data_IF_699091421626
#
_entry.id   IF_699091421626
#
_cell.length_a   1.000
_cell.length_b   1.000
_cell.length_c   1.000
_cell.angle_alpha   90.00
_cell.angle_beta   90.00
_cell.angle_gamma   90.00
#
_symmetry.space_group_name_H-M   'P 1'
#
loop_
_entity.id
_entity.type
_entity.pdbx_description
1 polymer ?
#
# COMPACT_ATOMS: atom_id res chain seq x y z
N UNK A 1 34.13 32.05 127.05
CA UNK A 1 34.64 31.74 125.96
C UNK A 1 35.05 30.79 125.29
N UNK A 2 34.41 29.32 125.63
CA UNK A 2 34.19 28.55 124.87
C UNK A 2 33.02 28.27 124.05
N UNK A 3 31.93 28.93 124.13
CA UNK A 3 30.62 28.84 123.64
C UNK A 3 30.52 29.18 122.20
N UNK A 4 31.13 30.38 122.20
CA UNK A 4 31.65 31.03 120.50
C UNK A 4 32.22 30.49 119.78
N UNK A 5 33.10 29.73 119.88
CA UNK A 5 33.86 28.96 119.08
C UNK A 5 33.16 27.40 118.35
N UNK A 6 32.17 27.19 119.27
CA UNK A 6 31.29 26.02 118.63
C UNK A 6 30.38 26.30 117.58
N UNK A 7 29.45 27.55 117.71
CA UNK A 7 28.18 28.24 116.62
C UNK A 7 28.78 28.72 115.04
N UNK A 8 30.34 29.43 115.54
CA UNK A 8 31.29 29.75 114.52
C UNK A 8 31.81 28.42 113.26
N UNK A 9 32.17 27.23 113.87
CA UNK A 9 32.40 26.37 113.41
C UNK A 9 31.03 25.51 112.50
N UNK A 10 30.05 25.46 113.57
CA UNK A 10 28.55 25.31 113.13
C UNK A 10 28.26 26.00 111.67
N UNK A 11 28.17 27.30 111.74
CA UNK A 11 27.90 28.03 110.71
C UNK A 11 28.84 28.12 109.88
N UNK A 12 30.47 28.16 109.77
CA UNK A 12 31.30 27.64 108.82
C UNK A 12 31.16 26.80 108.07
N UNK A 13 30.48 25.52 108.59
CA UNK A 13 30.41 24.12 108.09
C UNK A 13 28.88 24.38 107.29
N UNK A 14 28.26 24.63 108.04
CA UNK A 14 26.61 24.79 107.38
C UNK A 14 27.02 25.68 105.89
N UNK A 15 27.57 26.78 105.99
CA UNK A 15 28.29 27.95 104.72
C UNK A 15 28.71 26.81 103.86
N UNK A 16 29.54 26.05 104.52
CA UNK A 16 30.87 25.17 103.29
C UNK A 16 29.68 23.93 102.70
N UNK A 17 28.70 23.81 103.24
CA UNK A 17 27.47 22.72 102.69
C UNK A 17 26.46 23.21 101.89
N UNK A 18 25.97 24.53 101.88
CA UNK A 18 25.14 25.45 101.37
C UNK A 18 26.13 25.50 99.96
N UNK A 19 27.41 25.77 99.91
CA UNK A 19 27.83 26.16 99.08
C UNK A 19 28.74 24.86 97.93
N UNK A 20 28.99 23.89 98.80
CA UNK A 20 28.83 22.68 98.10
C UNK A 20 27.54 21.79 97.50
N UNK A 21 26.47 22.13 98.05
CA UNK A 21 25.18 22.06 97.28
C UNK A 21 24.83 22.72 96.19
N UNK A 22 24.99 23.75 96.04
CA UNK A 22 25.13 25.53 95.12
C UNK A 22 25.73 24.63 93.79
N UNK A 23 26.69 24.43 94.35
CA UNK A 23 27.92 24.06 92.90
C UNK A 23 27.47 22.68 92.64
N UNK A 24 26.90 21.46 93.43
CA UNK A 24 26.73 20.20 92.78
C UNK A 24 25.02 20.63 91.79
N UNK A 25 24.10 21.55 92.34
CA UNK A 25 23.05 22.26 91.45
C UNK A 25 23.23 22.42 90.25
N UNK A 26 24.36 23.91 90.45
CA UNK A 26 25.28 24.41 88.93
C UNK A 26 25.89 23.60 87.99
N UNK A 27 26.40 22.35 88.70
CA UNK A 27 27.20 21.24 88.35
C UNK A 27 26.09 20.25 87.33
N UNK A 28 25.03 20.19 87.98
CA UNK A 28 23.85 19.51 87.36
C UNK A 28 23.00 20.24 85.97
N UNK A 29 23.22 21.21 86.64
CA UNK A 29 22.73 22.15 85.46
C UNK A 29 23.31 22.28 84.14
N UNK A 30 24.25 22.23 84.42
CA UNK A 30 25.42 22.86 83.12
C UNK A 30 25.59 21.08 82.34
N UNK A 31 25.60 19.73 83.66
CA UNK A 31 25.29 18.89 82.68
C UNK A 31 23.68 18.69 81.63
N UNK A 32 22.81 18.96 82.24
CA UNK A 32 21.57 18.77 81.43
C UNK A 32 21.92 19.73 80.15
N UNK A 33 21.98 20.65 80.27
CA UNK A 33 22.17 21.49 79.29
C UNK A 33 23.23 20.98 78.13
N UNK A 34 23.91 20.70 78.49
CA UNK A 34 25.38 20.21 77.67
C UNK A 34 24.69 18.87 77.07
N UNK A 35 24.45 18.15 77.86
CA UNK A 35 23.12 16.77 76.87
C UNK A 35 22.13 16.95 75.80
N UNK A 36 21.44 18.33 76.52
CA UNK A 36 20.07 19.23 75.69
C UNK A 36 20.75 19.71 74.58
N UNK A 37 21.87 20.22 74.22
CA UNK A 37 22.83 20.86 73.06
C UNK A 37 23.02 19.25 72.53
N UNK A 38 23.94 18.53 72.60
CA UNK A 38 24.47 17.46 72.41
C UNK A 38 23.39 16.80 71.70
N UNK A 39 22.25 16.56 72.60
CA UNK A 39 21.09 16.34 71.90
C UNK A 39 20.21 16.88 70.45
N UNK A 40 20.21 18.32 70.73
CA UNK A 40 19.65 19.03 69.57
C UNK A 40 20.51 19.35 68.32
N UNK A 41 22.09 19.25 68.72
CA UNK A 41 23.05 18.82 67.48
C UNK A 41 22.99 17.71 66.64
N UNK A 42 22.86 16.46 67.50
CA UNK A 42 22.46 15.36 67.09
C UNK A 42 21.28 15.29 65.45
N UNK A 43 20.30 15.75 66.76
CA UNK A 43 19.00 15.93 65.73
C UNK A 43 19.14 16.74 64.39
N UNK A 44 19.35 18.28 64.75
CA UNK A 44 20.28 18.71 63.40
C UNK A 44 20.83 18.36 62.28
N UNK A 45 21.47 16.92 62.67
CA UNK A 45 22.54 16.61 62.30
C UNK A 45 21.68 15.60 61.06
N UNK A 46 21.26 14.49 61.61
CA UNK A 46 20.13 14.04 61.60
C UNK A 46 19.11 14.64 60.44
N UNK A 47 18.35 15.39 60.79
CA UNK A 47 17.35 16.18 59.72
C UNK A 47 18.17 16.37 58.87
N UNK A 48 19.12 17.40 58.56
CA UNK A 48 20.30 17.68 57.40
C UNK A 48 20.26 16.77 56.84
N UNK A 49 21.01 15.55 56.92
CA UNK A 49 20.77 14.17 56.12
C UNK A 49 19.72 13.87 55.66
N UNK A 50 19.11 13.89 56.39
CA UNK A 50 17.39 13.58 55.80
C UNK A 50 17.18 14.12 54.43
N UNK A 51 17.55 15.50 54.29
CA UNK A 51 16.94 16.65 53.60
C UNK A 51 17.70 16.35 52.45
N UNK A 52 19.25 16.46 52.58
CA UNK A 52 20.33 15.76 52.18
C UNK A 52 19.91 14.24 50.74
N UNK A 53 19.64 13.68 51.68
CA UNK A 53 19.09 12.23 50.96
C UNK A 53 18.07 12.78 49.98
N UNK A 54 17.00 13.27 50.82
CA UNK A 54 15.55 13.61 49.92
C UNK A 54 15.54 14.66 48.57
N UNK A 55 16.64 15.75 48.66
CA UNK A 55 17.43 16.56 47.87
C UNK A 55 18.29 15.48 46.59
N UNK A 56 18.48 14.85 47.25
CA UNK A 56 19.32 13.89 45.86
C UNK A 56 18.36 13.03 45.38
N UNK A 57 17.47 12.20 45.96
CA UNK A 57 17.00 11.53 45.60
C UNK A 57 15.66 11.99 44.03
N UNK A 58 15.01 13.11 44.67
CA UNK A 58 14.59 14.26 44.10
C UNK A 58 15.19 14.43 42.53
N UNK A 59 16.15 14.68 42.54
CA UNK A 59 17.82 15.14 41.18
C UNK A 59 17.38 14.29 40.56
N UNK A 60 17.59 12.72 41.17
CA UNK A 60 17.41 11.74 40.82
C UNK A 60 16.45 11.06 40.04
N UNK A 61 15.39 11.43 40.53
CA UNK A 61 14.21 11.53 39.44
C UNK A 61 13.96 12.49 38.30
N UNK A 62 14.09 13.01 38.69
CA UNK A 62 14.31 14.33 37.39
C UNK A 62 14.99 14.50 36.37
N UNK A 63 16.40 13.72 36.90
CA UNK A 63 16.89 13.75 35.60
C UNK A 63 16.85 11.86 34.53
N UNK A 64 16.19 11.00 35.38
CA UNK A 64 15.73 10.04 34.91
C UNK A 64 14.42 10.36 33.87
N UNK A 65 13.15 11.09 34.68
CA UNK A 65 12.25 11.12 33.57
C UNK A 65 12.89 12.71 32.40
N UNK A 66 13.50 13.23 32.72
CA UNK A 66 14.02 14.02 31.61
C UNK A 66 14.65 13.38 29.95
N UNK A 67 15.31 11.82 30.97
CA UNK A 67 16.35 11.43 30.00
C UNK A 67 15.48 10.59 29.20
N UNK A 68 14.15 10.14 30.01
CA UNK A 68 12.98 9.47 29.38
C UNK A 68 12.28 10.17 28.64
N UNK A 69 11.99 10.88 28.44
CA UNK A 69 11.48 11.98 27.66
C UNK A 69 12.30 12.47 26.62
N UNK A 70 13.68 13.04 26.57
CA UNK A 70 13.96 12.83 25.65
C UNK A 70 14.03 11.74 24.63
N UNK A 71 14.67 10.28 25.54
CA UNK A 71 14.10 8.96 24.96
C UNK A 71 12.70 9.02 23.65
N UNK A 72 11.98 9.42 24.00
CA UNK A 72 10.39 9.45 23.62
C UNK A 72 10.38 10.49 22.34
N UNK A 73 10.90 11.32 22.39
CA UNK A 73 11.11 12.64 21.70
C UNK A 73 12.32 12.47 20.33
N UNK A 74 13.07 11.22 20.63
CA UNK A 74 13.83 11.26 20.03
C UNK A 74 13.26 9.72 18.65
N UNK A 75 12.60 9.04 19.70
CA UNK A 75 12.13 7.85 19.33
C UNK A 75 10.60 8.30 18.25
N UNK A 76 9.82 9.24 18.41
CA UNK A 76 8.70 10.22 17.80
C UNK A 76 9.23 11.13 16.45
N UNK A 77 10.51 11.39 16.20
CA UNK A 77 10.96 12.24 15.52
C UNK A 77 11.71 11.45 14.21
N UNK A 78 11.93 10.22 15.38
CA UNK A 78 12.29 9.19 14.08
C UNK A 78 11.40 8.24 13.09
N UNK A 79 10.20 8.29 14.03
CA UNK A 79 9.11 8.23 13.38
C UNK A 79 8.28 8.77 12.34
N UNK A 80 8.25 10.34 12.66
CA UNK A 80 7.79 11.41 11.88
C UNK A 80 8.58 11.48 10.69
N UNK A 81 10.12 11.49 10.62
CA UNK A 81 10.65 11.34 10.06
C UNK A 81 10.80 10.22 8.34
N UNK A 82 10.69 8.48 9.24
CA UNK A 82 10.01 7.56 8.43
C UNK A 82 8.86 7.81 7.71
N UNK A 83 7.83 8.00 8.35
CA UNK A 83 6.62 8.23 7.75
C UNK A 83 6.42 9.41 6.79
N UNK A 84 7.47 10.57 6.48
CA UNK A 84 7.46 11.63 5.87
C UNK A 84 7.81 11.20 4.66
N UNK A 85 9.17 9.76 4.90
CA UNK A 85 9.99 9.54 3.66
C UNK A 85 9.07 8.41 2.82
N UNK A 86 7.80 7.77 3.08
CA UNK A 86 7.11 6.92 3.09
C UNK A 86 6.11 7.82 2.45
N UNK A 87 5.37 8.75 2.62
CA UNK A 87 4.58 9.80 2.02
C UNK A 87 4.76 10.25 0.90
N UNK A 88 6.19 11.48 0.67
CA UNK A 88 6.84 11.14 -0.02
C UNK A 88 6.58 10.46 -1.33
N UNK A 89 7.27 9.36 -1.07
CA UNK A 89 7.79 7.90 -2.15
C UNK A 89 6.08 7.71 -2.42
N UNK A 90 5.03 7.66 -1.35
CA UNK A 90 3.52 7.32 -1.99
C UNK A 90 2.97 8.40 -3.26
N UNK A 91 3.56 9.74 -2.96
CA UNK A 91 3.11 10.58 -3.42
C UNK A 91 3.53 10.82 -5.15
N UNK A 92 4.89 10.16 -4.83
CA UNK A 92 6.12 10.05 -6.43
C UNK A 92 5.06 8.95 -7.13
N UNK A 93 4.86 7.99 -6.52
CA UNK A 93 3.87 6.66 -7.41
C UNK A 93 2.68 7.10 -7.33
N UNK A 94 1.78 7.69 -6.93
CA UNK A 94 0.65 8.26 -7.34
C UNK A 94 0.51 8.94 -8.52
N UNK A 95 1.93 10.26 -8.36
CA UNK A 95 1.95 11.23 -9.48
C UNK A 95 2.42 10.57 -10.69
N UNK A 96 2.88 9.22 -10.51
CA UNK A 96 3.20 8.61 -12.09
C UNK A 96 2.22 7.79 -12.48
N UNK A 97 1.28 7.35 -11.73
CA UNK A 97 0.16 6.43 -11.81
C UNK A 97 -0.90 7.57 -12.49
N UNK A 98 -1.15 8.43 -11.90
CA UNK A 98 -1.68 9.97 -12.86
C UNK A 98 -1.48 10.41 -14.08
N UNK A 99 -0.03 9.96 -14.27
CA UNK A 99 0.60 10.61 -15.37
C UNK A 99 0.40 9.56 -16.56
N UNK A 100 0.21 8.35 -16.38
CA UNK A 100 0.55 7.25 -16.94
C UNK A 100 -0.82 6.70 -17.62
N UNK A 101 -2.13 7.57 -16.49
CA UNK A 101 -3.29 7.33 -16.93
C UNK A 101 -3.64 8.41 -17.83
N UNK A 102 -3.24 9.32 -17.71
CA UNK A 102 -3.62 10.84 -18.94
C UNK A 102 -2.91 10.38 -20.47
N UNK A 103 -1.78 9.59 -20.07
CA UNK A 103 -1.20 9.34 -21.44
C UNK A 103 -2.28 7.97 -21.81
N UNK A 104 -2.39 7.14 -21.43
CA UNK A 104 -3.14 6.45 -21.90
C UNK A 104 -4.39 6.43 -22.43
N UNK A 105 -5.44 8.04 -21.24
CA UNK A 105 -6.28 7.88 -22.79
C UNK A 105 -6.52 8.85 -23.37
N UNK A 106 -4.90 9.88 -23.42
CA UNK A 106 -4.65 10.42 -24.85
C UNK A 106 -4.52 9.24 -25.54
N UNK A 107 -4.33 8.87 -26.13
CA UNK A 107 -3.63 7.36 -26.81
C UNK A 107 -5.04 6.59 -27.03
N UNK A 108 -6.31 6.20 -26.44
CA UNK A 108 -7.60 6.01 -26.73
C UNK A 108 -8.20 6.99 -26.91
N UNK A 109 -8.18 8.15 -27.07
CA UNK A 109 -8.59 8.99 -27.68
C UNK A 109 -8.36 8.94 -29.01
N UNK A 110 -6.93 9.42 -29.17
CA UNK A 110 -6.22 9.19 -30.60
C UNK A 110 -7.13 7.98 -31.72
N UNK A 111 -6.48 6.82 -30.93
CA UNK A 111 -7.47 5.47 -31.88
C UNK A 111 -8.71 5.47 -32.00
N UNK A 112 -9.60 6.15 -30.73
CA UNK A 112 -11.51 6.20 -31.51
C UNK A 112 -11.09 7.62 -32.59
N UNK A 113 -10.69 8.40 -32.45
CA UNK A 113 -10.78 9.81 -33.27
C UNK A 113 -10.20 9.47 -34.56
N UNK A 114 -9.64 8.37 -34.75
CA UNK A 114 -8.72 7.95 -36.24
C UNK A 114 -9.57 6.77 -36.76
N UNK A 115 -10.16 5.80 -35.43
CA UNK A 115 -10.74 5.28 -36.03
C UNK A 115 -12.36 5.65 -37.11
N UNK A 116 -13.15 6.29 -36.06
CA UNK A 116 -14.47 7.36 -36.60
C UNK A 116 -13.78 7.84 -38.00
N UNK A 117 -12.68 8.42 -38.62
CA UNK A 117 -12.47 9.21 -39.15
C UNK A 117 -12.18 7.94 -40.39
N UNK A 118 -12.14 7.00 -40.63
CA UNK A 118 -11.94 5.77 -41.51
C UNK A 118 -13.02 4.98 -41.20
N UNK A 119 -14.16 4.93 -40.70
CA UNK A 119 -15.93 4.21 -40.71
C UNK A 119 -15.40 3.14 -39.84
N UNK A 120 -14.42 2.68 -38.98
CA UNK A 120 -14.09 1.38 -38.05
C UNK A 120 -15.01 1.83 -37.02
N UNK A 121 -15.83 1.11 -36.88
CA UNK A 121 -16.45 1.12 -35.24
C UNK A 121 -15.98 0.19 -34.51
N UNK A 122 -15.63 0.53 -33.37
CA UNK A 122 -14.75 0.23 -32.12
C UNK A 122 -15.32 0.41 -30.93
N UNK A 123 -15.61 0.19 -29.73
CA UNK A 123 -15.60 0.06 -28.68
C UNK A 123 -14.64 0.34 -27.85
N UNK A 124 -13.80 1.57 -27.23
CA UNK A 124 -12.69 1.87 -27.07
C UNK A 124 -12.94 2.38 -25.29
N UNK A 125 -12.16 1.37 -24.47
CA UNK A 125 -12.07 1.93 -22.97
C UNK A 125 -11.08 2.92 -22.91
N UNK A 126 -11.81 4.46 -22.69
CA UNK A 126 -10.91 5.66 -22.41
C UNK A 126 -9.52 5.38 -21.01
N UNK A 127 -10.48 4.62 -20.19
CA UNK A 127 -9.23 4.27 -19.14
C UNK A 127 -8.42 3.32 -19.03
N UNK A 128 -8.96 2.28 -19.63
CA UNK A 128 -7.86 0.64 -20.25
C UNK A 128 -7.26 1.37 -21.54
N UNK A 129 -7.25 1.78 -22.46
CA UNK A 129 -7.51 1.91 -23.54
C UNK A 129 -8.02 0.78 -24.46
N UNK A 130 -8.28 -0.30 -23.57
CA UNK A 130 -8.86 -1.27 -24.84
C UNK A 130 -9.58 -1.35 -25.80
N UNK A 131 -9.17 -1.76 -27.02
CA UNK A 131 -10.13 -1.23 -27.81
C UNK A 131 -11.07 -2.92 -28.46
N UNK A 132 -12.24 -2.97 -28.10
CA UNK A 132 -12.77 -3.64 -28.57
C UNK A 132 -12.97 -3.57 -30.02
N UNK A 133 -12.67 -4.31 -30.75
CA UNK A 133 -13.15 -4.84 -32.08
C UNK A 133 -14.58 -5.03 -32.12
N UNK A 134 -15.93 -4.48 -32.04
CA UNK A 134 -17.53 -4.92 -31.82
C UNK A 134 -17.93 -4.71 -33.51
N UNK A 135 -17.40 -5.67 -33.97
CA UNK A 135 -18.35 -5.39 -35.82
C UNK A 135 -19.74 -6.52 -35.72
N UNK A 136 -20.12 -6.32 -34.41
CA UNK A 136 -21.43 -7.59 -34.76
C UNK A 136 -20.75 -8.96 -35.47
N UNK A 137 -21.58 -9.78 -35.32
CA UNK A 137 -21.92 -11.34 -35.16
C UNK A 137 -20.68 -11.93 -36.34
N UNK A 138 -19.97 -11.27 -36.65
CA UNK A 138 -19.09 -12.12 -37.97
C UNK A 138 -17.12 -11.95 -38.31
N UNK A 139 -17.12 -11.65 -36.82
CA UNK A 139 -15.63 -12.21 -37.21
C UNK A 139 -15.03 -13.41 -37.75
N UNK A 140 -15.44 -14.53 -37.28
CA UNK A 140 -15.13 -15.84 -37.46
C UNK A 140 -16.25 -16.32 -38.50
N UNK A 141 -16.21 -17.16 -39.02
CA UNK A 141 -17.04 -18.40 -39.52
C UNK A 141 -17.06 -18.94 -38.06
N UNK A 142 -18.52 -19.87 -38.25
CA UNK A 142 -19.14 -20.27 -36.82
C UNK A 142 -18.52 -21.82 -36.40
N UNK A 143 -17.88 -21.39 -35.39
CA UNK A 143 -17.63 -22.60 -34.66
C UNK A 143 -16.08 -22.62 -35.08
N UNK A 144 -15.30 -21.76 -35.59
CA UNK A 144 -13.96 -21.29 -36.47
C UNK A 144 -13.43 -20.61 -36.22
N UNK A 145 -11.81 -20.62 -36.59
CA UNK A 145 -10.92 -19.65 -36.04
C UNK A 145 -10.80 -18.64 -37.62
N UNK A 146 -11.28 -19.22 -38.22
CA UNK A 146 -11.39 -18.49 -40.00
C UNK A 146 -11.85 -17.12 -40.00
N UNK A 147 -10.65 -16.17 -40.10
CA UNK A 147 -11.25 -14.84 -40.47
C UNK A 147 -11.90 -14.57 -41.92
N UNK A 148 -12.97 -14.16 -41.75
CA UNK A 148 -14.42 -13.86 -42.66
C UNK A 148 -13.87 -12.15 -43.09
N UNK A 149 -13.49 -11.89 -44.64
CA UNK A 149 -13.58 -11.57 -45.43
C UNK A 149 -13.73 -9.70 -44.87
N UNK A 150 -14.65 -9.58 -44.31
CA UNK A 150 -15.37 -8.13 -43.65
C UNK A 150 -13.90 -7.74 -42.73
N UNK A 151 -13.96 -8.91 -41.95
CA UNK A 151 -12.76 -8.42 -40.96
C UNK A 151 -11.50 -8.62 -41.43
N UNK A 152 -11.30 -9.27 -42.07
CA UNK A 152 -9.52 -8.64 -42.89
C UNK A 152 -9.61 -7.18 -43.66
N UNK A 153 -10.76 -7.08 -44.48
CA UNK A 153 -11.21 -5.27 -44.51
C UNK A 153 -10.70 -4.31 -43.45
N UNK A 154 -11.24 -5.09 -42.16
CA UNK A 154 -11.14 -3.99 -41.02
C UNK A 154 -10.14 -3.65 -40.55
N UNK A 155 -9.40 -4.92 -40.41
CA UNK A 155 -7.79 -5.52 -39.49
C UNK A 155 -6.99 -4.30 -40.73
N UNK A 156 -7.17 -3.75 -42.31
CA UNK A 156 -6.22 -3.76 -43.16
C UNK A 156 -6.83 -1.93 -43.11
N UNK A 157 -7.74 -1.60 -42.34
CA UNK A 157 -8.56 0.16 -42.33
C UNK A 157 -7.67 0.36 -40.42
N UNK A 158 -7.68 -0.45 -39.72
CA UNK A 158 -8.03 -0.83 -38.56
C UNK A 158 -6.23 -0.55 -38.07
N UNK A 159 -5.50 -1.38 -38.71
CA UNK A 159 -4.22 -1.81 -37.77
C UNK A 159 -3.56 -0.55 -38.04
N UNK A 160 -3.41 0.07 -39.80
CA UNK A 160 -2.02 1.16 -39.67
C UNK A 160 -2.96 1.99 -38.69
N UNK A 161 -4.09 2.60 -38.53
CA UNK A 161 -4.51 3.54 -37.53
C UNK A 161 -3.94 3.73 -36.16
N UNK A 162 -4.19 1.75 -35.90
CA UNK A 162 -3.87 1.31 -33.92
C UNK A 162 -2.39 2.01 -33.74
N UNK A 163 -1.53 1.39 -35.09
CA UNK A 163 -0.24 1.12 -34.74
C UNK A 163 0.82 2.69 -35.14
N UNK A 164 -0.17 3.81 -35.78
CA UNK A 164 0.38 5.25 -35.64
C UNK A 164 -0.01 5.83 -34.82
N UNK A 165 -1.49 5.80 -33.76
CA UNK A 165 -1.13 5.85 -32.93
C UNK A 165 -0.37 5.71 -31.29
N UNK A 166 -0.02 4.10 -31.65
CA UNK A 166 1.13 4.05 -30.23
C UNK A 166 2.34 4.40 -30.93
N UNK A 167 2.99 4.63 -31.96
CA UNK A 167 4.08 4.14 -32.33
C UNK A 167 4.76 5.34 -33.34
N UNK A 168 3.42 6.16 -33.22
CA UNK A 168 3.47 7.56 -34.43
C UNK A 168 4.97 8.81 -33.56
N UNK A 169 4.38 9.00 -32.81
CA UNK A 169 4.93 9.55 -31.35
C UNK A 169 6.44 8.80 -30.45
N UNK A 170 7.86 9.25 -30.77
CA UNK A 170 8.50 8.26 -30.03
C UNK A 170 8.40 8.76 -28.75
N UNK A 171 8.05 9.15 -27.72
CA UNK A 171 7.61 9.32 -26.23
C UNK A 171 6.56 8.78 -26.15
N UNK A 172 5.56 8.51 -26.82
CA UNK A 172 4.71 7.27 -26.50
C UNK A 172 4.89 6.34 -27.00
N UNK A 173 5.61 5.64 -27.64
CA UNK A 173 6.28 4.23 -28.05
C UNK A 173 7.59 3.66 -27.70
N UNK A 174 8.08 4.41 -26.65
CA UNK A 174 8.95 4.50 -25.65
C UNK A 174 7.88 3.76 -24.36
N UNK A 175 6.96 4.21 -24.12
CA UNK A 175 6.10 3.95 -23.00
C UNK A 175 5.42 2.40 -23.29
N UNK A 176 5.23 2.00 -24.21
CA UNK A 176 4.94 0.91 -24.88
C UNK A 176 5.41 -0.20 -24.90
N UNK A 177 4.69 -1.26 -23.55
CA UNK A 177 5.30 -2.34 -23.17
C UNK A 177 4.90 -3.74 -24.09
N UNK A 178 3.87 -3.41 -24.42
CA UNK A 178 3.25 -4.54 -25.34
C UNK A 178 1.80 -4.31 -25.68
N UNK A 179 1.52 -5.37 -26.72
CA UNK A 179 0.46 -5.21 -27.49
C UNK A 179 -0.18 -6.74 -27.35
N UNK A 180 -1.35 -6.74 -26.72
CA UNK A 180 -1.82 -7.91 -26.96
C UNK A 180 -3.20 -8.44 -27.54
N UNK A 181 -3.19 -9.30 -28.37
CA UNK A 181 -4.73 -10.03 -29.02
C UNK A 181 -4.99 -10.80 -28.10
N UNK A 182 -6.57 -10.50 -27.58
CA UNK A 182 -6.77 -11.60 -26.56
C UNK A 182 -8.56 -11.73 -27.50
N UNK A 183 -8.46 -13.31 -27.49
CA UNK A 183 -9.83 -14.29 -27.96
C UNK A 183 -10.44 -14.39 -27.05
N UNK A 184 -11.96 -14.26 -27.47
CA UNK A 184 -13.13 -14.75 -26.49
C UNK A 184 -13.71 -15.91 -27.20
N UNK A 185 -14.45 -16.90 -26.31
CA UNK A 185 -15.49 -17.71 -27.07
C UNK A 185 -16.82 -17.72 -26.26
N UNK A 186 -17.59 -18.23 -27.21
CA UNK A 186 -18.72 -18.20 -26.14
C UNK A 186 -19.32 -19.52 -25.57
N UNK A 187 -19.85 -18.90 -23.95
CA UNK A 187 -20.43 -20.21 -23.34
C UNK A 187 -20.99 -21.09 -23.66
N UNK A 188 -20.57 -21.62 -24.95
CA UNK A 188 -21.47 -22.87 -25.97
C UNK A 188 -20.45 -23.58 -26.21
N UNK A 189 -21.13 -24.98 -26.35
CA UNK A 189 -20.30 -25.76 -26.76
C UNK A 189 -21.20 -26.84 -27.61
N UNK A 190 -21.56 -27.02 -29.08
CA UNK A 190 -22.61 -28.11 -29.99
C UNK A 190 -23.75 -27.50 -29.30
N UNK A 191 -24.00 -26.24 -29.29
CA UNK A 191 -25.35 -25.87 -29.16
C UNK A 191 -26.17 -26.12 -27.69
N UNK A 192 -25.40 -26.05 -26.62
CA UNK A 192 -25.30 -26.13 -25.34
C UNK A 192 -24.63 -25.31 -24.19
N UNK A 193 -25.38 -25.10 -23.43
CA UNK A 193 -24.70 -24.29 -22.39
C UNK A 193 -23.04 -24.74 -21.28
N UNK A 194 -22.34 -24.26 -21.45
CA UNK A 194 -21.40 -24.90 -20.61
C UNK A 194 -21.09 -24.66 -19.23
N UNK A 195 -21.47 -25.53 -18.56
CA UNK A 195 -20.75 -24.95 -16.68
C UNK A 195 -19.47 -24.71 -16.40
N UNK A 196 -18.96 -23.80 -15.79
CA UNK A 196 -17.79 -23.42 -15.63
C UNK A 196 -17.32 -24.11 -14.47
N UNK A 197 -18.32 -24.69 -13.72
CA UNK A 197 -18.45 -25.20 -12.19
C UNK A 197 -18.48 -26.53 -12.24
N UNK A 198 -18.97 -27.27 -13.29
CA UNK A 198 -19.10 -28.57 -13.63
C UNK A 198 -17.43 -29.19 -13.37
N UNK A 199 -17.82 -30.52 -12.75
CA UNK A 199 -16.67 -31.86 -12.98
C UNK A 199 -17.09 -32.74 -14.27
N UNK A 200 -18.24 -32.37 -14.74
CA UNK A 200 -18.63 -33.35 -15.55
C UNK A 200 -17.63 -33.20 -17.10
N UNK A 201 -17.20 -34.71 -17.32
CA UNK A 201 -16.11 -34.59 -18.59
C UNK A 201 -16.92 -34.06 -19.64
N UNK A 202 -17.64 -33.87 -20.18
CA UNK A 202 -18.54 -33.18 -21.16
C UNK A 202 -18.59 -31.66 -21.37
N UNK A 203 -18.60 -30.99 -20.17
CA UNK A 203 -18.54 -29.76 -19.48
C UNK A 203 -17.15 -29.20 -19.74
N UNK A 204 -16.18 -30.45 -18.55
CA UNK A 204 -14.13 -30.18 -19.18
C UNK A 204 -13.86 -30.22 -20.40
N UNK A 205 -14.73 -30.93 -21.73
CA UNK A 205 -14.23 -31.13 -22.79
C UNK A 205 -14.37 -29.56 -23.21
N UNK A 206 -15.54 -29.35 -23.53
CA UNK A 206 -16.30 -27.88 -23.86
C UNK A 206 -15.48 -27.03 -23.38
N UNK A 207 -15.14 -26.32 -22.11
CA UNK A 207 -14.05 -25.95 -21.49
C UNK A 207 -12.96 -25.88 -22.18
N UNK A 208 -12.20 -26.99 -22.50
CA UNK A 208 -11.24 -26.86 -23.13
C UNK A 208 -10.89 -26.08 -24.49
N UNK A 209 -12.12 -27.04 -25.15
CA UNK A 209 -12.28 -26.42 -26.51
C UNK A 209 -12.60 -24.99 -27.15
N UNK A 210 -13.54 -24.63 -26.05
CA UNK A 210 -13.66 -22.62 -26.00
C UNK A 210 -12.05 -22.22 -25.61
N UNK A 211 -11.41 -22.63 -24.97
CA UNK A 211 -9.77 -22.22 -24.19
C UNK A 211 -9.00 -21.74 -25.27
N UNK A 212 -9.17 -23.52 -26.23
CA UNK A 212 -8.40 -23.46 -27.42
C UNK A 212 -8.95 -22.91 -28.65
N UNK A 213 -10.49 -22.74 -29.32
CA UNK A 213 -10.97 -21.64 -30.12
C UNK A 213 -10.37 -20.33 -29.74
N UNK A 214 -10.81 -19.67 -29.04
CA UNK A 214 -10.44 -18.56 -28.16
C UNK A 214 -8.83 -18.07 -28.67
N UNK A 215 -7.85 -18.71 -28.40
CA UNK A 215 -6.62 -18.59 -28.60
C UNK A 215 -6.59 -18.94 -30.05
N UNK A 216 -6.97 -19.63 -30.85
CA UNK A 216 -6.58 -19.97 -32.30
C UNK A 216 -7.23 -18.13 -32.76
N UNK A 217 -8.35 -17.68 -32.77
CA UNK A 217 -8.99 -16.66 -33.15
C UNK A 217 -8.26 -15.55 -33.31
N UNK A 218 -7.33 -15.16 -31.68
CA UNK A 218 -6.38 -14.41 -31.33
C UNK A 218 -5.26 -14.53 -32.18
N UNK A 219 -4.98 -15.78 -32.63
CA UNK A 219 -3.88 -16.68 -33.34
C UNK A 219 -3.80 -15.90 -34.45
N UNK A 220 -4.83 -15.98 -35.45
CA UNK A 220 -5.36 -16.18 -36.97
C UNK A 220 -5.00 -14.52 -37.20
N UNK A 221 -5.77 -13.50 -36.03
CA UNK A 221 -5.22 -12.22 -36.37
C UNK A 221 -4.30 -11.89 -36.09
N UNK A 222 -3.26 -12.28 -35.54
CA UNK A 222 -1.53 -12.25 -35.23
C UNK A 222 -0.83 -13.11 -36.52
N UNK A 223 -1.19 -13.89 -36.85
CA UNK A 223 -0.94 -14.03 -38.09
C UNK A 223 -0.93 -13.33 -39.54
N UNK A 224 -2.51 -12.54 -39.65
CA UNK A 224 -2.89 -11.79 -40.45
C UNK A 224 -2.28 -10.70 -40.71
N UNK A 225 -1.32 -9.86 -39.20
CA UNK A 225 -1.04 -8.46 -39.04
C UNK A 225 0.09 -9.14 -39.78
N UNK A 226 0.60 -10.45 -39.66
CA UNK A 226 2.66 -10.46 -39.74
C UNK A 226 2.52 -10.97 -41.38
N UNK A 227 1.66 -11.16 -42.15
CA UNK A 227 1.65 -11.34 -43.36
C UNK A 227 1.90 -10.59 -44.32
N UNK A 228 3.07 -10.27 -44.56
CA UNK A 228 3.24 -8.80 -45.33
C UNK A 228 2.65 -8.39 -46.87
N UNK A 229 2.31 -9.62 -47.24
CA UNK A 229 1.14 -10.14 -48.47
C UNK A 229 -0.10 -9.02 -48.48
N UNK A 230 -0.74 -9.25 -47.05
CA UNK A 230 -2.10 -9.28 -46.80
C UNK A 230 -1.95 -7.36 -46.23
N UNK A 231 -0.76 -7.25 -44.96
CA UNK A 231 -0.42 -6.07 -44.34
C UNK A 231 0.33 -5.49 -44.30
N UNK A 232 0.52 -4.61 -45.31
CA UNK A 232 2.30 -3.91 -45.27
C UNK A 232 1.41 -2.12 -44.67
N UNK A 233 2.25 -1.91 -43.53
CA UNK A 233 2.05 -0.59 -43.00
C UNK A 233 3.02 0.32 -42.03
N UNK A 234 2.90 1.87 -42.16
CA UNK A 234 3.84 2.11 -41.22
C UNK A 234 3.69 1.75 -39.67
N UNK A 235 4.71 2.07 -39.31
CA UNK A 235 4.88 1.54 -37.89
C UNK A 235 4.67 -0.03 -37.93
N UNK A 236 4.35 -0.88 -38.54
CA UNK A 236 4.17 -2.62 -38.90
C UNK A 236 5.75 -3.03 -38.04
N UNK A 237 6.94 -2.70 -37.81
CA UNK A 237 8.36 -3.17 -37.41
C UNK A 237 8.28 -2.78 -36.00
N UNK A 238 7.59 -1.60 -35.65
CA UNK A 238 7.64 -1.24 -34.33
C UNK A 238 6.44 -2.21 -33.33
N UNK A 239 5.41 -2.11 -34.21
CA UNK A 239 4.09 -2.84 -33.91
C UNK A 239 4.42 -4.92 -33.35
N UNK A 240 4.99 -5.15 -34.88
CA UNK A 240 5.41 -6.86 -34.37
C UNK A 240 5.62 -7.04 -33.20
N UNK A 241 7.17 -6.62 -33.04
CA UNK A 241 7.92 -7.37 -31.82
C UNK A 241 7.30 -7.13 -30.40
N UNK A 242 6.45 -6.00 -30.11
CA UNK A 242 5.54 -6.30 -29.06
C UNK A 242 4.10 -6.59 -28.89
N UNK A 243 4.30 -7.32 -30.08
CA UNK A 243 2.57 -8.11 -30.26
C UNK A 243 2.53 -9.78 -29.44
N UNK A 244 1.82 -10.11 -28.66
CA UNK A 244 1.23 -10.70 -28.02
C UNK A 244 -0.32 -11.24 -28.19
N UNK A 245 -0.18 -12.97 -27.93
CA UNK A 245 -1.56 -13.24 -28.20
C UNK A 245 -2.11 -14.12 -26.73
N UNK A 246 -3.17 -13.89 -26.11
CA UNK A 246 -4.00 -14.82 -25.64
C UNK A 246 -5.53 -15.39 -25.75
N UNK A 247 -5.60 -16.36 -25.36
CA UNK A 247 -7.33 -16.77 -25.34
C UNK A 247 -8.17 -16.85 -24.03
N UNK A 248 -8.87 -16.32 -23.57
CA UNK A 248 -9.61 -16.28 -22.30
C UNK A 248 -10.84 -16.87 -22.38
N UNK A 249 -11.00 -17.83 -23.57
CA UNK A 249 -12.05 -18.23 -23.42
C UNK A 249 -13.83 -17.58 -23.31
N UNK A 250 -14.45 -18.11 -22.57
CA UNK A 250 -15.54 -17.14 -21.97
C UNK A 250 -15.70 -16.80 -20.49
N UNK A 251 -14.73 -17.97 -19.84
CA UNK A 251 -14.56 -17.92 -18.12
C UNK A 251 -14.78 -16.42 -17.87
N UNK A 252 -13.20 -15.61 -18.49
CA UNK A 252 -13.09 -14.08 -17.30
C UNK A 252 -14.68 -13.17 -17.85
N UNK A 253 -15.42 -13.57 -18.88
CA UNK A 253 -16.34 -12.90 -19.30
C UNK A 253 -17.94 -13.16 -18.31
N UNK A 254 -17.38 -14.50 -17.50
CA UNK A 254 -18.50 -14.52 -16.74
C UNK A 254 -17.77 -14.21 -15.05
N UNK A 255 -16.61 -14.05 -14.93
CA UNK A 255 -15.84 -13.75 -13.70
C UNK A 255 -16.21 -12.44 -13.77
N UNK A 256 -16.69 -11.54 -14.63
CA UNK A 256 -16.68 -10.03 -14.31
C UNK A 256 -18.07 -9.73 -13.99
N UNK A 257 -18.81 -10.92 -14.90
CA UNK A 257 -20.63 -10.52 -14.60
C UNK A 257 -20.89 -11.32 -13.24
N UNK A 258 -20.35 -11.23 -11.78
CA UNK A 258 -20.64 -11.78 -10.61
C UNK A 258 -22.59 -12.06 -10.18
N UNK A 259 -22.97 -11.26 -10.99
CA UNK A 259 -24.64 -11.42 -11.11
C UNK A 259 -25.04 -12.96 -11.45
N UNK A 260 -24.58 -13.44 -12.66
CA UNK A 260 -25.24 -14.22 -13.23
C UNK A 260 -24.65 -15.97 -12.68
N UNK A 261 -25.73 -16.29 -12.48
CA UNK A 261 -25.67 -17.61 -11.84
C UNK A 261 -24.97 -18.54 -12.65
N UNK A 262 -25.44 -18.72 -13.85
CA UNK A 262 -25.04 -19.93 -14.58
C UNK A 262 -24.92 -19.21 -16.07
N UNK A 263 -24.19 -20.07 -17.22
CA UNK A 263 -23.83 -19.77 -18.84
C UNK A 263 -25.20 -19.40 -19.29
N UNK A 264 -26.17 -19.91 -19.63
CA UNK A 264 -27.57 -19.66 -19.51
C UNK A 264 -28.26 -18.62 -19.19
N UNK A 265 -28.38 -17.60 -17.92
CA UNK A 265 -28.61 -16.83 -17.98
C UNK A 265 -27.62 -15.71 -18.22
N UNK A 266 -26.52 -15.80 -18.32
CA UNK A 266 -25.60 -14.92 -18.77
C UNK A 266 -26.04 -14.78 -20.34
N UNK A 267 -26.32 -15.54 -21.10
CA UNK A 267 -27.10 -15.70 -22.81
C UNK A 267 -28.08 -15.01 -22.54
N UNK A 268 -29.13 -15.22 -21.58
CA UNK A 268 -30.13 -14.77 -21.35
C UNK A 268 -30.42 -13.26 -21.45
N UNK A 269 -29.05 -12.77 -20.74
CA UNK A 269 -29.22 -11.41 -20.23
C UNK A 269 -28.12 -10.83 -21.57
N UNK A 270 -27.28 -11.07 -21.89
CA UNK A 270 -25.97 -10.86 -22.78
C UNK A 270 -26.50 -11.83 -23.76
N UNK A 271 -26.34 -11.50 -25.42
CA UNK A 271 -26.18 -12.12 -26.50
C UNK A 271 -24.71 -12.42 -26.50
N UNK A 272 -24.66 -14.09 -26.38
CA UNK A 272 -24.00 -15.22 -26.43
C UNK A 272 -23.11 -15.11 -27.69
N UNK A 273 -23.81 -14.65 -28.63
CA UNK A 273 -22.80 -14.32 -30.10
C UNK A 273 -21.70 -13.04 -29.45
N UNK A 274 -22.15 -12.37 -29.17
CA UNK A 274 -21.24 -11.34 -28.80
C UNK A 274 -20.23 -11.66 -28.26
N UNK A 275 -20.02 -12.54 -27.37
CA UNK A 275 -19.07 -12.94 -26.39
C UNK A 275 -17.75 -13.50 -27.37
N UNK A 276 -18.27 -14.06 -28.70
CA UNK A 276 -17.38 -14.17 -29.72
C UNK A 276 -16.43 -13.05 -29.90
N UNK A 277 -15.12 -12.53 -29.37
CA UNK A 277 -15.06 -11.15 -29.31
C UNK A 277 -13.69 -11.27 -29.81
N UNK A 278 -13.04 -9.93 -30.03
CA UNK A 278 -11.39 -9.68 -30.02
C UNK A 278 -10.89 -8.88 -29.05
N UNK A 279 -9.95 -8.48 -28.67
CA UNK A 279 -10.01 -7.31 -27.69
C UNK A 279 -8.27 -7.08 -28.36
N UNK A 280 -8.23 -6.16 -28.57
CA UNK A 280 -6.63 -5.32 -29.01
C UNK A 280 -6.37 -4.80 -27.66
N UNK A 281 -5.05 -5.12 -27.11
CA UNK A 281 -4.74 -3.52 -25.49
C UNK A 281 -3.19 -3.77 -25.58
N UNK A 282 -2.95 -2.40 -25.45
CA UNK A 282 -2.05 -2.18 -25.18
C UNK A 282 -1.56 -1.74 -23.83
N UNK A 283 -0.06 -2.52 -23.13
CA UNK A 283 0.42 -2.16 -21.98
C UNK A 283 1.39 -0.87 -22.09
N UNK A 284 1.17 -0.27 -21.46
CA UNK A 284 2.47 0.53 -20.46
C UNK A 284 3.47 0.18 -19.59
N UNK A 285 4.62 0.72 -19.87
CA UNK A 285 5.84 0.76 -18.61
C UNK A 285 5.60 1.20 -17.63
N UNK A 286 5.25 1.32 -16.56
CA UNK A 286 5.39 1.72 -15.59
C UNK A 286 7.03 2.49 -14.86
N UNK A 287 7.52 3.57 -15.47
CA UNK A 287 8.70 4.28 -15.13
C UNK A 287 8.97 3.56 -13.87
N UNK A 288 9.57 3.31 -13.68
CA UNK A 288 10.56 2.51 -12.24
C UNK A 288 10.36 3.50 -11.42
#
# INVERSE_FOLDING_TARGET
MRHNAGQERERQAFEAALRNQKNLSEGEIARREAQFKAAAAEKDRQFSGQLSGLAGQFKAAQAEKERQFAGQLSGLAGQLKNTEGQLKNTEGQLNAVKAELADRKKIAQEIKSGFDKIGVKADIDLQSGDVLLDFGQTFFENDSSQLKDEMRKILKKAMPVYSKSLFGNVNVAEKISSVEVIGFASPTYRGKFVDPNSSKPDDIDAMKYNMDLSYKRAKSIFNYILDDKEMAFEHKNSLVPNLTVSGRSFLELMKMNRSVASAEDYCKKNDCKKSQRVIIKFSMNRKK
#
